data_IF_600932098769
#
_entry.id   IF_600932098769
#
_cell.length_a   1.000
_cell.length_b   1.000
_cell.length_c   1.000
_cell.angle_alpha   90.00
_cell.angle_beta   90.00
_cell.angle_gamma   90.00
#
_symmetry.space_group_name_H-M   'P 1'
#
loop_
_entity.id
_entity.type
_entity.pdbx_description
1 polymer ?
#
# COMPACT_ATOMS: atom_id res chain seq x y z
N UNK A 1 22.96 -33.20 -77.18
CA UNK A 1 23.45 -34.72 -77.13
C UNK A 1 23.53 -34.13 -75.51
N UNK A 2 22.55 -35.49 -74.73
CA UNK A 2 22.52 -36.68 -74.95
C UNK A 2 21.82 -37.50 -73.36
N UNK A 3 20.53 -37.89 -73.55
CA UNK A 3 19.72 -38.63 -73.56
C UNK A 3 19.64 -39.84 -72.15
N UNK A 4 18.79 -39.82 -71.58
CA UNK A 4 18.26 -40.97 -70.86
C UNK A 4 18.15 -41.08 -69.44
N UNK A 5 17.32 -41.40 -69.03
CA UNK A 5 16.13 -42.26 -69.19
C UNK A 5 15.23 -43.00 -67.73
N UNK A 6 14.29 -42.86 -68.14
CA UNK A 6 13.12 -43.78 -67.05
C UNK A 6 13.50 -44.34 -65.93
N UNK A 7 12.54 -43.79 -64.84
CA UNK A 7 11.58 -45.04 -64.51
C UNK A 7 10.60 -44.54 -63.45
N UNK A 8 9.22 -44.56 -64.08
CA UNK A 8 8.05 -44.45 -63.66
C UNK A 8 8.21 -45.89 -61.95
N UNK A 9 7.50 -45.43 -60.52
CA UNK A 9 7.07 -46.09 -59.91
C UNK A 9 5.84 -44.91 -59.14
N UNK A 10 4.60 -45.49 -59.56
CA UNK A 10 3.27 -44.94 -58.95
C UNK A 10 3.28 -45.30 -57.04
N UNK A 11 3.16 -44.30 -56.45
CA UNK A 11 2.83 -44.42 -55.43
C UNK A 11 1.58 -43.08 -54.55
N UNK A 12 0.32 -44.31 -54.64
CA UNK A 12 -0.82 -43.57 -54.16
C UNK A 12 -0.99 -42.52 -52.62
N UNK A 13 -1.12 -41.23 -53.33
CA UNK A 13 -1.40 -40.26 -52.00
C UNK A 13 -2.69 -40.94 -51.12
N UNK A 14 -2.69 -41.08 -50.07
CA UNK A 14 -3.89 -40.78 -49.06
C UNK A 14 -4.45 -39.48 -48.44
N UNK A 15 -5.89 -39.80 -49.18
CA UNK A 15 -6.87 -38.64 -48.95
C UNK A 15 -7.13 -38.52 -46.93
N UNK A 16 -6.24 -37.40 -46.45
CA UNK A 16 -5.91 -37.42 -45.01
C UNK A 16 -7.33 -36.34 -44.93
N UNK A 17 -8.16 -36.69 -44.30
CA UNK A 17 -9.68 -35.55 -44.22
C UNK A 17 -9.08 -34.36 -43.10
N UNK A 18 -9.95 -33.08 -43.55
CA UNK A 18 -9.57 -32.36 -42.62
C UNK A 18 -10.66 -32.55 -41.45
N UNK A 19 -10.27 -32.79 -39.83
CA UNK A 19 -10.92 -32.61 -39.04
C UNK A 19 -11.66 -31.40 -38.84
N UNK A 20 -12.80 -31.20 -38.66
CA UNK A 20 -13.58 -29.85 -38.67
C UNK A 20 -12.83 -28.54 -37.12
N UNK A 21 -12.73 -27.62 -37.30
CA UNK A 21 -12.29 -26.68 -36.24
C UNK A 21 -13.63 -27.06 -35.03
N UNK A 22 -13.13 -27.49 -34.12
CA UNK A 22 -13.70 -27.32 -32.85
C UNK A 22 -13.71 -25.75 -32.73
N UNK A 23 -14.29 -24.71 -32.71
CA UNK A 23 -14.12 -23.57 -32.24
C UNK A 23 -14.08 -24.12 -30.52
N UNK A 24 -12.91 -24.18 -29.93
CA UNK A 24 -12.97 -24.30 -28.45
C UNK A 24 -12.61 -23.10 -28.04
N UNK A 25 -14.01 -22.45 -27.53
CA UNK A 25 -14.23 -21.31 -26.44
C UNK A 25 -13.55 -21.41 -25.25
N UNK A 26 -12.30 -21.34 -24.92
CA UNK A 26 -11.72 -21.77 -23.68
C UNK A 26 -12.60 -20.92 -22.80
N UNK A 27 -13.57 -21.66 -21.98
CA UNK A 27 -14.25 -21.51 -20.74
C UNK A 27 -12.64 -21.20 -19.67
N UNK A 28 -12.50 -19.48 -19.81
CA UNK A 28 -11.61 -18.53 -18.43
C UNK A 28 -12.65 -19.45 -17.52
N UNK A 29 -11.47 -20.05 -16.68
CA UNK A 29 -12.04 -20.25 -15.37
C UNK A 29 -12.04 -19.22 -14.52
N UNK A 30 -13.08 -19.64 -13.57
CA UNK A 30 -13.82 -18.34 -12.69
C UNK A 30 -12.55 -17.19 -12.33
N UNK A 31 -12.34 -16.30 -12.98
CA UNK A 31 -11.72 -14.92 -12.14
C UNK A 31 -11.29 -15.39 -10.68
N UNK A 32 -10.49 -15.20 -10.30
CA UNK A 32 -9.98 -15.45 -8.71
C UNK A 32 -9.76 -14.35 -8.12
N UNK A 33 -9.91 -12.88 -8.86
CA UNK A 33 -9.77 -11.44 -8.66
C UNK A 33 -10.56 -10.83 -9.41
N UNK A 34 -11.07 -10.00 -8.61
CA UNK A 34 -12.15 -8.79 -9.14
C UNK A 34 -11.32 -7.69 -9.74
N UNK A 35 -11.42 -7.40 -11.24
CA UNK A 35 -10.57 -5.92 -11.40
C UNK A 35 -11.38 -4.71 -11.03
N UNK A 36 -10.12 -3.71 -11.19
CA UNK A 36 -10.98 -2.27 -10.75
C UNK A 36 -11.76 -1.72 -11.25
N UNK A 37 -12.29 -1.75 -12.44
CA UNK A 37 -13.57 -1.35 -13.50
C UNK A 37 -14.87 -2.58 -12.65
N UNK A 38 -14.41 -3.66 -12.22
CA UNK A 38 -15.86 -4.46 -11.80
C UNK A 38 -16.08 -3.79 -10.21
N UNK A 39 -14.52 -3.48 -9.52
CA UNK A 39 -15.03 -3.32 -8.01
C UNK A 39 -15.78 -1.54 -8.15
N UNK A 40 -15.52 -1.23 -8.80
CA UNK A 40 -15.62 0.23 -8.70
C UNK A 40 -17.75 0.13 -9.38
N UNK A 41 -17.78 -0.56 -10.05
CA UNK A 41 -19.09 -1.17 -10.82
C UNK A 41 -20.16 -1.39 -9.37
N UNK A 42 -19.49 -2.42 -8.67
CA UNK A 42 -19.97 -3.25 -7.59
C UNK A 42 -20.12 -1.75 -6.30
N UNK A 43 -19.02 -0.80 -5.63
CA UNK A 43 -19.52 0.14 -5.06
C UNK A 43 -20.57 1.07 -5.60
N UNK A 44 -20.79 1.95 -6.54
CA UNK A 44 -21.82 2.15 -7.49
C UNK A 44 -23.18 1.36 -7.32
N UNK A 45 -23.40 0.27 -7.84
CA UNK A 45 -24.17 -0.36 -7.67
C UNK A 45 -24.91 -0.15 -6.37
N UNK A 46 -24.50 -0.75 -5.62
CA UNK A 46 -24.77 -0.58 -3.82
C UNK A 46 -24.18 0.72 -2.85
N UNK A 47 -23.99 1.92 -3.83
CA UNK A 47 -24.33 3.20 -2.99
C UNK A 47 -23.14 3.74 -2.15
N UNK A 48 -21.97 2.91 -2.87
CA UNK A 48 -20.85 3.17 -1.78
C UNK A 48 -20.08 3.89 -2.18
N UNK A 49 -20.28 5.13 -3.52
CA UNK A 49 -19.06 5.90 -3.98
C UNK A 49 -19.38 7.23 -3.29
N UNK A 50 -18.56 8.06 -2.85
CA UNK A 50 -17.43 8.24 -3.85
C UNK A 50 -16.13 7.46 -2.85
N UNK A 51 -15.22 6.76 -3.71
CA UNK A 51 -14.49 5.70 -2.69
C UNK A 51 -12.70 6.55 -3.21
N UNK A 52 -11.58 5.97 -2.49
CA UNK A 52 -10.47 6.04 -2.76
C UNK A 52 -9.99 5.02 -2.60
N UNK A 53 -9.43 4.45 -3.46
CA UNK A 53 -8.80 2.90 -3.47
C UNK A 53 -7.11 2.99 -3.62
N UNK A 54 -6.71 3.00 -2.41
CA UNK A 54 -5.22 2.70 -2.22
C UNK A 54 -4.43 2.01 -2.90
N UNK A 55 -3.48 2.52 -3.83
CA UNK A 55 -2.51 1.26 -4.49
C UNK A 55 -1.22 1.70 -4.19
N UNK A 56 -0.41 0.98 -3.63
CA UNK A 56 0.86 1.37 -3.22
C UNK A 56 1.77 1.19 -4.19
N UNK A 57 1.69 2.14 -5.32
CA UNK A 57 2.36 2.27 -6.40
C UNK A 57 1.79 3.33 -7.36
N UNK A 58 2.34 4.29 -7.98
CA UNK A 58 2.30 5.22 -8.98
C UNK A 58 1.91 4.83 -10.05
N UNK A 59 2.74 4.20 -11.14
CA UNK A 59 2.30 3.17 -12.04
C UNK A 59 0.77 2.50 -12.19
N UNK A 60 0.56 1.97 -10.57
CA UNK A 60 -0.34 1.55 -10.16
C UNK A 60 -1.83 2.09 -9.96
N UNK A 61 -1.43 2.99 -10.21
CA UNK A 61 -2.78 4.43 -10.00
C UNK A 61 -2.78 4.77 -11.80
N UNK A 62 -1.69 5.00 -12.13
CA UNK A 62 -2.40 5.65 -13.64
C UNK A 62 -2.69 4.36 -14.43
N UNK A 63 -2.35 3.05 -14.30
CA UNK A 63 -2.88 1.76 -14.80
C UNK A 63 -4.46 1.38 -14.24
N UNK A 64 -4.60 1.86 -13.43
CA UNK A 64 -6.21 1.81 -12.46
C UNK A 64 -7.01 2.55 -13.59
N UNK A 65 -6.63 3.83 -13.80
CA UNK A 65 -7.26 4.89 -14.69
C UNK A 65 -7.20 4.13 -15.97
N UNK A 66 -6.50 3.78 -16.69
CA UNK A 66 -6.67 3.72 -18.39
C UNK A 66 -7.47 2.24 -17.84
N UNK A 67 -7.53 1.39 -16.90
CA UNK A 67 -8.51 0.00 -17.18
C UNK A 67 -9.74 0.51 -17.07
N UNK A 68 -9.94 2.07 -16.11
CA UNK A 68 -11.48 2.06 -16.48
C UNK A 68 -11.75 2.68 -17.29
N UNK A 69 -10.86 3.55 -18.35
CA UNK A 69 -10.81 4.08 -19.25
C UNK A 69 -11.76 2.76 -20.47
N UNK A 70 -10.06 2.13 -20.41
CA UNK A 70 -11.01 1.23 -21.66
C UNK A 70 -12.29 -0.14 -21.25
N UNK A 71 -12.69 0.15 -20.02
CA UNK A 71 -13.45 -0.74 -19.38
C UNK A 71 -14.80 0.40 -19.75
N UNK A 72 -15.13 1.50 -20.34
CA UNK A 72 -16.05 2.67 -20.45
C UNK A 72 -16.55 2.91 -19.71
N UNK A 73 -15.78 3.05 -18.35
CA UNK A 73 -16.66 3.45 -17.07
C UNK A 73 -16.90 4.72 -17.32
N UNK A 74 -18.23 5.29 -16.91
CA UNK A 74 -18.25 6.61 -17.12
C UNK A 74 -19.50 6.86 -15.47
N UNK A 75 -19.34 7.49 -14.77
CA UNK A 75 -19.52 7.97 -13.22
C UNK A 75 -20.33 9.28 -13.20
N UNK A 76 -19.81 10.04 -14.33
CA UNK A 76 -20.63 11.84 -14.28
C UNK A 76 -21.96 11.95 -15.36
N UNK A 77 -22.40 12.70 -14.43
CA UNK A 77 -23.82 13.55 -14.81
C UNK A 77 -22.95 14.75 -15.94
N UNK A 78 -23.78 15.34 -16.80
CA UNK A 78 -23.65 16.24 -17.56
C UNK A 78 -23.39 17.70 -16.61
N UNK A 79 -23.91 17.60 -15.25
CA UNK A 79 -23.93 18.61 -14.84
C UNK A 79 -22.43 18.82 -14.12
N UNK A 80 -21.76 17.52 -13.37
CA UNK A 80 -20.74 17.14 -13.17
C UNK A 80 -19.47 17.13 -13.85
N UNK A 81 -19.65 16.69 -15.42
CA UNK A 81 -18.80 17.04 -16.83
C UNK A 81 -18.37 18.73 -17.49
N UNK A 82 -19.30 19.13 -17.02
CA UNK A 82 -19.37 21.16 -16.80
C UNK A 82 -18.13 21.29 -16.17
N UNK A 83 -18.44 20.91 -14.65
CA UNK A 83 -17.88 21.46 -13.86
C UNK A 83 -15.87 20.50 -14.00
N UNK A 84 -16.49 19.98 -14.16
CA UNK A 84 -14.72 19.10 -14.39
C UNK A 84 -13.97 19.53 -15.96
N UNK A 85 -14.98 20.24 -17.12
CA UNK A 85 -14.45 21.05 -17.88
C UNK A 85 -13.71 22.18 -16.79
N UNK A 86 -14.27 23.09 -16.44
CA UNK A 86 -14.19 24.16 -15.79
C UNK A 86 -12.70 24.24 -15.22
N UNK A 87 -12.85 23.36 -14.53
CA UNK A 87 -11.38 23.47 -13.49
C UNK A 87 -10.00 22.65 -14.46
N UNK A 88 -10.43 21.22 -15.43
CA UNK A 88 -9.32 21.27 -16.16
C UNK A 88 -8.61 22.12 -17.19
N UNK A 89 -9.73 23.17 -17.63
CA UNK A 89 -9.27 24.38 -18.14
C UNK A 89 -8.17 25.05 -17.58
N UNK A 90 -8.91 25.39 -16.05
CA UNK A 90 -8.20 26.26 -14.98
C UNK A 90 -6.43 25.59 -15.27
N UNK A 91 -6.52 24.36 -14.58
CA UNK A 91 -5.62 23.76 -15.07
C UNK A 91 -4.49 24.15 -15.46
N UNK A 92 -5.02 23.66 -16.71
CA UNK A 92 -4.76 23.69 -18.04
C UNK A 92 -3.58 24.77 -18.79
N UNK A 93 -4.12 26.22 -18.22
CA UNK A 93 -3.73 27.33 -18.17
C UNK A 93 -2.44 27.88 -17.90
N UNK A 94 -2.25 26.97 -16.72
CA UNK A 94 -0.72 26.91 -15.70
C UNK A 94 0.31 26.11 -16.50
N UNK A 95 0.06 25.66 -17.64
CA UNK A 95 0.76 24.87 -18.64
C UNK A 95 1.23 25.13 -19.74
N UNK A 96 2.53 25.03 -20.29
CA UNK A 96 2.79 24.99 -22.08
C UNK A 96 2.22 24.04 -22.59
N UNK A 97 1.76 24.65 -23.46
CA UNK A 97 0.64 23.19 -24.51
C UNK A 97 1.52 22.36 -25.01
N UNK A 98 2.89 22.40 -25.48
CA UNK A 98 3.86 21.35 -25.86
C UNK A 98 4.27 20.50 -24.88
N UNK A 99 3.42 20.48 -24.19
CA UNK A 99 3.87 19.94 -22.74
C UNK A 99 3.24 18.92 -22.30
N UNK A 100 1.68 19.14 -22.64
CA UNK A 100 0.32 18.60 -22.12
C UNK A 100 0.26 17.16 -22.64
N UNK A 101 0.85 16.82 -23.84
CA UNK A 101 1.01 15.28 -24.49
C UNK A 101 2.21 14.47 -23.58
N UNK A 102 3.01 15.27 -22.96
CA UNK A 102 4.13 14.69 -22.71
C UNK A 102 3.37 14.14 -20.82
N UNK A 103 3.10 15.22 -20.76
CA UNK A 103 1.90 14.97 -19.05
C UNK A 103 1.57 14.53 -18.91
N UNK A 104 0.29 13.32 -19.87
CA UNK A 104 -0.48 12.89 -19.96
C UNK A 104 -1.70 13.22 -19.77
N UNK A 105 -1.78 14.49 -20.31
CA UNK A 105 -2.81 15.79 -20.22
C UNK A 105 -4.12 15.21 -20.39
N UNK A 106 -4.32 14.32 -21.51
CA UNK A 106 -5.36 13.60 -21.97
C UNK A 106 -5.91 12.90 -21.70
N UNK A 107 -4.98 11.38 -21.41
CA UNK A 107 -5.87 11.11 -20.51
C UNK A 107 -6.29 11.33 -18.84
N UNK A 108 -5.67 12.09 -18.54
CA UNK A 108 -6.34 12.74 -17.06
C UNK A 108 -7.36 13.30 -17.05
N UNK A 109 -7.37 13.99 -18.23
CA UNK A 109 -8.72 14.98 -18.52
C UNK A 109 -9.87 13.59 -18.76
N UNK A 110 -9.84 13.09 -19.61
CA UNK A 110 -10.85 11.94 -19.92
C UNK A 110 -11.39 10.88 -18.86
N UNK A 111 -10.33 10.83 -17.93
CA UNK A 111 -10.27 10.02 -16.66
C UNK A 111 -11.37 10.81 -15.62
N UNK A 112 -11.10 12.50 -15.47
CA UNK A 112 -12.18 13.25 -15.04
C UNK A 112 -13.11 13.73 -15.43
N UNK A 113 -13.28 13.21 -16.52
CA UNK A 113 -14.67 13.76 -17.17
C UNK A 113 -15.40 12.34 -17.29
N UNK A 114 -14.92 11.72 -16.92
CA UNK A 114 -15.66 9.75 -16.73
C UNK A 114 -15.71 9.74 -14.90
N UNK A 115 -15.08 10.90 -14.20
CA UNK A 115 -15.98 10.91 -12.76
C UNK A 115 -14.62 9.92 -12.07
N UNK A 116 -13.41 9.42 -12.21
CA UNK A 116 -12.33 8.51 -11.58
C UNK A 116 -10.99 9.55 -11.94
N UNK A 117 -10.17 9.41 -11.23
CA UNK A 117 -8.74 9.83 -11.63
C UNK A 117 -7.56 9.13 -10.34
N UNK A 118 -5.91 9.26 -11.16
CA UNK A 118 -5.56 9.22 -10.04
C UNK A 118 -4.87 9.70 -9.17
N UNK A 119 -4.33 10.04 -8.13
CA UNK A 119 -3.35 10.79 -6.89
C UNK A 119 -2.27 10.23 -6.42
N UNK A 120 -1.10 11.11 -6.72
CA UNK A 120 0.25 10.49 -6.32
C UNK A 120 1.39 11.49 -6.31
N UNK A 121 2.11 11.06 -5.17
CA UNK A 121 3.22 12.55 -5.24
C UNK A 121 4.07 12.73 -6.79
N UNK A 122 4.07 11.78 -7.95
CA UNK A 122 4.71 11.72 -9.53
C UNK A 122 3.49 12.48 -10.20
N UNK A 123 2.77 13.54 -9.54
CA UNK A 123 1.73 14.20 -10.59
C UNK A 123 1.83 16.14 -10.13
N UNK A 124 1.77 16.67 -10.99
CA UNK A 124 2.37 18.13 -10.96
C UNK A 124 1.13 18.54 -9.94
N UNK A 125 1.44 19.59 -9.01
CA UNK A 125 0.27 20.70 -8.38
C UNK A 125 -0.29 20.79 -9.15
N UNK A 126 -1.02 21.00 -10.09
CA UNK A 126 -2.02 21.51 -10.51
C UNK A 126 -3.05 20.33 -11.19
N UNK A 127 -2.50 19.30 -11.45
CA UNK A 127 -3.30 18.17 -11.70
C UNK A 127 -3.46 17.40 -10.19
N UNK A 128 -2.85 17.47 -8.99
CA UNK A 128 -3.31 17.27 -7.83
C UNK A 128 -4.91 18.47 -7.03
N UNK A 129 -4.40 19.58 -7.25
CA UNK A 129 -5.32 20.35 -6.99
C UNK A 129 -6.66 19.72 -7.49
N UNK A 130 -6.68 20.03 -8.70
CA UNK A 130 -7.95 19.69 -9.59
C UNK A 130 -8.55 19.04 -8.86
N UNK A 131 -7.73 17.34 -8.94
CA UNK A 131 -8.26 16.13 -8.27
C UNK A 131 -9.16 16.82 -7.18
N UNK A 132 -8.52 17.30 -6.29
CA UNK A 132 -8.84 17.89 -4.75
C UNK A 132 -9.83 18.18 -4.83
N UNK A 133 -10.04 19.08 -5.49
CA UNK A 133 -10.82 20.25 -5.91
C UNK A 133 -12.35 19.26 -5.97
N UNK A 134 -12.24 18.83 -7.52
CA UNK A 134 -13.46 17.98 -7.63
C UNK A 134 -13.88 16.73 -7.24
N UNK A 135 -13.12 16.36 -6.39
CA UNK A 135 -13.65 14.87 -5.50
C UNK A 135 -14.43 15.76 -4.13
N UNK A 136 -14.09 17.49 -3.47
CA UNK A 136 -14.57 17.98 -2.41
C UNK A 136 -15.69 18.25 -3.14
N UNK A 137 -15.93 18.66 -4.29
CA UNK A 137 -17.19 19.13 -5.01
C UNK A 137 -18.08 17.71 -5.21
N UNK A 138 -18.00 16.84 -5.21
CA UNK A 138 -18.62 15.53 -5.40
C UNK A 138 -18.35 14.80 -6.83
N UNK A 139 -17.80 16.30 -7.90
CA UNK A 139 -17.70 15.50 -9.36
C UNK A 139 -16.74 14.25 -9.14
N UNK A 140 -16.08 13.81 -8.68
CA UNK A 140 -15.14 12.98 -8.91
C UNK A 140 -15.73 11.97 -7.94
N UNK A 141 -15.99 9.99 -8.30
CA UNK A 141 -16.39 9.35 -7.71
C UNK A 141 -15.17 8.29 -7.08
N UNK A 142 -14.53 7.95 -8.15
CA UNK A 142 -13.52 7.30 -7.45
C UNK A 142 -11.79 8.13 -7.59
N UNK A 143 -11.20 8.16 -6.34
CA UNK A 143 -9.51 7.83 -6.72
C UNK A 143 -8.55 6.75 -6.42
N UNK A 144 -8.05 6.70 -7.46
CA UNK A 144 -6.85 5.60 -7.17
C UNK A 144 -5.50 6.25 -6.66
N UNK A 145 -4.98 5.76 -5.30
CA UNK A 145 -4.32 7.08 -4.70
C UNK A 145 -3.09 6.11 -4.23
N UNK A 146 -1.68 6.52 -3.91
CA UNK A 146 -0.82 6.20 -3.03
C UNK A 146 -1.00 6.26 -1.56
N UNK A 147 -0.59 5.79 -0.60
CA UNK A 147 -0.47 6.23 0.81
C UNK A 147 -0.19 7.98 1.37
N UNK A 148 0.46 8.43 0.40
CA UNK A 148 0.36 9.75 0.34
C UNK A 148 -0.66 10.72 0.54
N UNK A 149 -1.63 10.38 -0.10
CA UNK A 149 -3.12 10.91 -0.12
C UNK A 149 -3.40 10.75 1.99
N UNK A 150 -2.93 9.86 2.13
CA UNK A 150 -3.63 9.76 3.43
C UNK A 150 -2.67 10.67 5.02
N UNK A 151 -1.85 11.27 4.42
CA UNK A 151 -1.00 12.03 5.37
C UNK A 151 -1.44 13.76 4.79
N UNK A 152 -1.93 14.57 5.46
CA UNK A 152 -1.93 15.96 5.06
C UNK A 152 -2.91 16.43 4.31
N UNK A 153 -3.76 15.64 3.74
CA UNK A 153 -5.07 16.44 2.55
C UNK A 153 -6.61 15.59 3.67
N UNK A 154 -7.14 16.98 3.68
CA UNK A 154 -8.39 16.52 3.91
C UNK A 154 -9.39 15.74 3.09
N UNK A 155 -9.62 14.73 2.78
CA UNK A 155 -9.76 14.16 1.40
C UNK A 155 -10.60 12.85 1.75
N UNK A 156 -12.29 13.29 2.39
CA UNK A 156 -12.65 11.93 3.08
C UNK A 156 -13.52 11.50 2.16
N UNK A 157 -13.79 9.79 1.96
CA UNK A 157 -14.52 9.10 0.86
C UNK A 157 -15.60 8.72 1.81
N UNK A 158 -16.86 8.43 1.08
CA UNK A 158 -17.80 6.82 1.64
C UNK A 158 -17.03 5.51 2.04
N UNK A 159 -16.74 5.46 0.78
CA UNK A 159 -15.41 4.36 1.19
C UNK A 159 -14.10 4.46 0.80
N UNK A 160 -13.50 3.53 1.77
CA UNK A 160 -11.72 3.10 1.45
C UNK A 160 -11.70 1.99 0.87
N UNK A 161 -11.03 1.65 -0.26
CA UNK A 161 -10.89 0.07 -0.57
C UNK A 161 -9.45 -0.10 -0.65
N UNK A 162 -8.63 -1.14 -0.20
CA UNK A 162 -7.24 -1.30 -0.07
C UNK A 162 -6.86 -2.37 -0.76
N UNK A 163 -6.13 -2.23 -1.93
CA UNK A 163 -5.97 -3.46 -3.06
C UNK A 163 -5.51 -4.58 -2.88
N UNK A 164 -4.04 -4.17 -1.40
CA UNK A 164 -3.30 -5.19 -1.23
C UNK A 164 -2.36 -4.69 0.51
N UNK A 165 -2.45 -5.38 0.94
CA UNK A 165 -1.85 -5.48 2.37
C UNK A 165 -0.57 -5.54 2.42
N UNK A 166 -0.27 -5.29 1.14
CA UNK A 166 1.75 -5.25 1.46
C UNK A 166 1.74 -3.99 0.82
N UNK A 167 3.31 -3.43 0.78
CA UNK A 167 3.74 -2.21 0.02
C UNK A 167 5.28 -2.21 0.40
N UNK A 168 5.98 -1.53 -0.41
CA UNK A 168 7.08 -1.58 -0.97
C UNK A 168 7.74 -0.49 -0.43
N UNK A 169 8.59 -0.45 0.90
CA UNK A 169 9.51 0.16 1.76
C UNK A 169 10.78 1.00 1.12
N UNK A 170 10.86 0.60 0.26
CA UNK A 170 12.13 1.15 -0.55
C UNK A 170 13.25 0.38 -1.01
N UNK A 171 12.97 -0.74 0.09
CA UNK A 171 14.42 -2.27 0.14
C UNK A 171 13.28 -3.44 -0.40
N UNK A 172 12.45 -3.63 0.58
CA UNK A 172 11.46 -4.80 0.77
C UNK A 172 10.17 -4.86 0.47
N UNK A 173 9.28 -6.07 0.43
CA UNK A 173 7.79 -6.16 0.47
C UNK A 173 7.66 -5.97 1.70
N UNK A 174 6.72 -5.43 2.39
CA UNK A 174 6.14 -5.58 3.99
C UNK A 174 4.86 -5.16 4.26
N UNK A 175 4.25 -6.26 4.93
CA UNK A 175 2.99 -6.31 5.48
C UNK A 175 2.63 -4.54 5.84
N UNK A 176 1.54 -4.04 5.78
CA UNK A 176 0.77 -2.86 6.09
C UNK A 176 0.59 -2.84 7.73
N UNK A 177 1.42 -2.15 8.25
CA UNK A 177 0.80 -2.16 9.83
C UNK A 177 -0.38 -1.68 10.41
N UNK A 178 -0.66 -1.92 11.44
CA UNK A 178 -2.29 -1.69 12.01
C UNK A 178 -2.06 -0.03 11.87
N UNK A 179 -1.19 0.62 12.27
CA UNK A 179 -0.98 2.35 12.23
C UNK A 179 -1.62 2.66 10.67
N UNK A 180 -0.51 2.29 9.87
CA UNK A 180 -0.99 2.36 8.71
C UNK A 180 -3.04 2.17 8.28
N UNK A 181 -3.34 1.04 8.52
CA UNK A 181 -4.42 0.47 8.10
C UNK A 181 -5.13 1.11 8.86
N UNK A 182 -5.30 1.62 10.00
CA UNK A 182 -6.37 2.56 10.95
C UNK A 182 -6.25 4.36 9.73
N UNK A 183 -4.90 5.01 9.09
CA UNK A 183 -4.22 5.83 9.04
C UNK A 183 -5.18 6.09 7.76
N UNK A 184 -4.99 4.53 6.71
CA UNK A 184 -5.54 4.48 5.52
C UNK A 184 -7.47 4.30 5.61
N UNK A 185 -7.57 3.85 6.29
CA UNK A 185 -9.06 3.37 6.42
C UNK A 185 -9.94 4.44 7.26
N UNK A 186 -9.58 5.50 8.18
CA UNK A 186 -9.58 6.86 8.63
C UNK A 186 -10.00 7.72 7.49
N UNK A 187 -10.10 7.64 6.63
CA UNK A 187 -10.78 8.68 5.62
C UNK A 187 -12.06 8.11 4.82
N UNK A 188 -12.76 6.64 5.28
CA UNK A 188 -14.06 6.20 5.33
C UNK A 188 -14.96 7.10 6.01
N UNK A 189 -15.53 7.61 5.59
CA UNK A 189 -17.06 8.01 6.08
C UNK A 189 -16.88 9.60 6.55
N UNK A 190 -17.69 10.40 5.28
CA UNK A 190 -17.78 11.69 5.41
C UNK A 190 -18.23 12.52 6.66
N UNK A 191 -17.96 13.10 7.89
CA UNK A 191 -18.51 13.44 8.70
C UNK A 191 -19.59 14.82 8.81
N UNK A 192 -20.93 14.49 8.87
CA UNK A 192 -21.91 15.18 9.14
C UNK A 192 -22.92 14.82 7.56
N UNK A 193 -22.10 14.28 6.83
CA UNK A 193 -23.06 13.21 5.12
C UNK A 193 -23.05 11.71 5.77
N UNK A 194 -22.46 10.79 5.71
CA UNK A 194 -22.35 9.60 5.43
C UNK A 194 -22.51 9.50 7.50
N UNK A 195 -23.45 8.28 7.53
CA UNK A 195 -24.31 7.55 8.60
C UNK A 195 -23.04 6.73 8.86
N UNK A 196 -22.34 6.09 8.51
CA UNK A 196 -21.15 5.48 8.06
C UNK A 196 -19.95 5.54 7.52
N UNK A 197 -18.99 4.68 8.11
CA UNK A 197 -17.77 4.68 6.75
C UNK A 197 -17.83 3.50 6.19
N UNK A 198 -17.04 2.87 5.42
CA UNK A 198 -17.01 1.35 5.03
C UNK A 198 -15.43 0.90 4.66
N UNK A 199 -14.58 0.59 4.70
CA UNK A 199 -13.49 0.31 4.92
C UNK A 199 -13.42 -1.11 3.98
N UNK A 200 -13.04 -1.86 2.36
CA UNK A 200 -12.87 -2.81 2.16
C UNK A 200 -11.38 -3.12 1.87
N UNK A 201 -11.37 -4.13 1.81
CA UNK A 201 -10.05 -5.27 1.58
C UNK A 201 -10.21 -6.23 0.09
N UNK A 202 -9.71 -5.92 -0.92
CA UNK A 202 -9.87 -6.90 -1.61
C UNK A 202 -9.52 -8.30 -1.58
N UNK A 203 -10.54 -8.86 -2.08
CA UNK A 203 -9.90 -10.44 -1.50
C UNK A 203 -8.77 -10.65 -2.68
N UNK A 204 -8.27 -11.82 -2.49
CA UNK A 204 -7.10 -12.42 -3.35
C UNK A 204 -6.79 -13.60 -2.69
N UNK A 205 -6.00 -15.05 -3.41
CA UNK A 205 -5.47 -16.03 -2.92
C UNK A 205 -4.84 -16.38 -1.83
N UNK A 206 -5.03 -16.57 -0.57
CA UNK A 206 -3.96 -16.63 -0.09
C UNK A 206 -4.31 -15.22 1.09
N UNK A 207 -5.37 -14.20 1.01
CA UNK A 207 -5.82 -13.40 1.98
C UNK A 207 -6.49 -14.13 3.39
N UNK A 208 -5.52 -13.86 4.06
CA UNK A 208 -6.51 -14.54 5.61
C UNK A 208 -7.20 -13.27 6.26
N UNK A 209 -8.56 -13.54 6.29
CA UNK A 209 -9.56 -12.95 7.05
C UNK A 209 -9.27 -12.36 8.17
N UNK A 210 -8.61 -13.33 9.01
CA UNK A 210 -8.41 -13.06 10.74
C UNK A 210 -7.16 -12.35 10.90
N UNK A 211 -6.55 -11.94 9.66
CA UNK A 211 -5.56 -11.44 10.14
C UNK A 211 -5.75 -9.51 9.38
N UNK A 212 -6.99 -9.77 8.82
CA UNK A 212 -7.75 -8.42 8.29
C UNK A 212 -8.43 -8.07 9.19
N UNK A 213 -9.02 -8.82 10.42
CA UNK A 213 -9.79 -8.30 10.98
C UNK A 213 -9.29 -7.53 12.84
N UNK A 214 -7.65 -8.76 12.68
CA UNK A 214 -6.84 -8.08 13.25
C UNK A 214 -6.16 -6.68 13.26
N UNK A 215 -5.92 -6.82 12.01
CA UNK A 215 -5.42 -5.02 11.62
C UNK A 215 -6.04 -3.94 11.79
N UNK A 216 -7.71 -4.49 12.04
CA UNK A 216 -9.55 -3.25 12.35
C UNK A 216 -9.38 -3.46 13.80
N UNK A 217 -8.86 -4.38 14.16
CA UNK A 217 -9.21 -4.19 16.13
C UNK A 217 -8.85 -3.39 16.81
N UNK A 218 -7.04 -3.28 16.41
CA UNK A 218 -6.42 -2.85 17.67
C UNK A 218 -6.32 -1.10 17.44
N UNK A 219 -7.15 -0.27 18.33
CA UNK A 219 -7.27 0.99 18.70
C UNK A 219 -6.52 1.92 18.93
N UNK A 220 -4.88 1.26 19.38
CA UNK A 220 -4.44 2.27 20.07
C UNK A 220 -2.65 1.71 19.53
N UNK A 221 -1.70 1.97 18.90
CA UNK A 221 -0.38 1.94 18.43
C UNK A 221 0.59 3.03 18.91
N UNK A 222 1.52 2.44 19.59
CA UNK A 222 2.76 3.00 20.11
C UNK A 222 3.05 4.08 18.54
N UNK A 223 3.78 5.55 18.88
CA UNK A 223 4.08 6.40 18.03
C UNK A 223 5.95 5.59 18.13
N UNK A 224 6.29 5.40 17.18
CA UNK A 224 8.08 4.96 16.94
C UNK A 224 8.42 6.24 16.23
N UNK A 225 9.37 6.68 16.27
CA UNK A 225 9.79 7.71 15.07
C UNK A 225 10.64 6.69 14.10
N UNK A 226 10.38 7.13 13.00
CA UNK A 226 11.36 6.27 11.88
C UNK A 226 12.51 7.95 11.27
N UNK A 227 12.44 8.42 12.26
CA UNK A 227 13.90 9.08 11.97
C UNK A 227 15.24 8.89 12.12
N UNK A 228 16.11 8.60 11.39
CA UNK A 228 17.32 7.97 11.41
C UNK A 228 18.05 9.38 11.24
N UNK A 229 18.83 10.10 11.70
CA UNK A 229 20.17 11.08 10.82
C UNK A 229 21.01 10.22 9.78
N UNK A 230 20.65 10.81 8.73
CA UNK A 230 21.63 10.37 7.71
C UNK A 230 22.98 11.17 7.32
N UNK A 231 24.10 10.70 6.87
CA UNK A 231 25.04 11.63 6.62
C UNK A 231 25.19 12.90 6.04
N UNK A 232 24.14 12.97 5.11
CA UNK A 232 23.91 14.16 4.08
C UNK A 232 23.27 15.59 5.06
N UNK A 233 22.37 14.83 5.92
CA UNK A 233 21.23 15.62 6.69
C UNK A 233 22.16 16.00 8.12
N UNK A 234 23.35 15.73 8.20
CA UNK A 234 24.54 15.82 9.57
C UNK A 234 25.22 17.11 8.91
N UNK A 235 25.69 16.70 7.43
CA UNK A 235 26.54 17.70 6.87
C UNK A 235 25.41 19.24 6.75
N UNK A 236 24.31 19.43 6.14
CA UNK A 236 23.20 20.27 6.07
C UNK A 236 22.97 21.10 7.14
N UNK A 237 22.83 20.34 8.59
CA UNK A 237 22.94 20.85 9.47
C UNK A 237 23.67 21.56 10.60
N UNK A 238 24.75 20.62 10.30
CA UNK A 238 26.47 21.42 10.45
C UNK A 238 26.75 22.80 9.91
N UNK A 239 26.74 22.65 8.21
CA UNK A 239 26.82 23.91 7.77
C UNK A 239 26.24 25.06 7.97
N UNK A 240 24.64 24.65 7.79
CA UNK A 240 23.53 25.65 8.47
C UNK A 240 23.57 26.41 10.16
N UNK A 241 23.72 25.47 10.85
CA UNK A 241 23.42 26.38 12.08
C UNK A 241 24.98 25.61 13.20
N UNK A 242 25.86 25.01 12.33
CA UNK A 242 26.95 25.06 13.14
C UNK A 242 27.04 23.57 13.73
N UNK A 243 28.10 22.76 14.68
CA UNK A 243 28.00 21.84 15.10
C UNK A 243 27.19 21.87 16.31
N UNK A 244 27.25 22.87 16.73
CA UNK A 244 26.67 22.50 18.56
C UNK A 244 25.18 22.79 18.79
N UNK A 245 24.97 23.58 17.80
CA UNK A 245 23.10 24.15 17.76
C UNK A 245 22.37 22.46 16.48
N UNK A 246 23.42 21.92 16.27
CA UNK A 246 22.87 20.57 15.15
C UNK A 246 22.91 19.35 16.57
N UNK A 247 23.75 19.57 17.40
CA UNK A 247 23.87 18.51 18.33
C UNK A 247 22.37 19.01 19.11
N UNK A 248 22.60 19.72 19.55
CA UNK A 248 21.10 19.99 20.57
C UNK A 248 19.90 19.69 19.93
N UNK A 249 19.63 19.85 18.62
CA UNK A 249 18.54 19.78 17.69
C UNK A 249 18.33 18.01 17.55
N UNK A 250 19.56 17.29 17.47
CA UNK A 250 19.46 15.89 17.72
C UNK A 250 19.13 15.56 18.56
N UNK A 251 19.80 15.85 19.71
CA UNK A 251 19.57 15.30 21.14
C UNK A 251 18.22 15.64 21.68
N UNK A 252 17.28 16.39 21.14
CA UNK A 252 15.93 17.14 21.29
C UNK A 252 14.78 16.51 20.53
N UNK A 253 15.66 15.38 19.69
CA UNK A 253 14.47 14.55 18.84
C UNK A 253 13.65 14.01 19.43
N UNK A 254 12.93 13.42 18.85
CA UNK A 254 11.70 12.37 19.43
C UNK A 254 12.09 10.81 19.03
N UNK A 255 12.76 10.44 18.39
CA UNK A 255 13.77 9.59 18.15
C UNK A 255 14.80 9.25 19.16
N UNK A 256 15.85 10.27 19.81
CA UNK A 256 16.25 10.31 20.72
C UNK A 256 15.71 10.16 22.09
N UNK A 257 14.60 10.52 22.61
CA UNK A 257 13.42 10.72 23.61
C UNK A 257 13.46 9.00 23.62
N UNK A 258 12.92 8.49 22.73
CA UNK A 258 12.26 7.18 22.61
C UNK A 258 13.52 6.53 22.85
N UNK A 259 14.58 6.40 21.88
CA UNK A 259 16.25 5.34 22.34
C UNK A 259 16.39 5.79 24.16
N UNK A 260 16.60 6.68 24.63
CA UNK A 260 16.47 7.34 25.85
C UNK A 260 15.83 6.60 26.99
N UNK A 261 14.74 6.06 26.39
CA UNK A 261 13.35 5.91 27.17
C UNK A 261 13.38 4.30 27.07
N UNK A 262 14.02 3.47 25.85
CA UNK A 262 14.46 2.34 26.08
C UNK A 262 15.87 2.03 26.61
N UNK A 263 16.90 2.46 26.40
CA UNK A 263 18.10 2.13 27.80
C UNK A 263 17.41 2.22 29.05
N UNK A 264 16.55 2.85 29.47
CA UNK A 264 16.61 3.02 30.84
C UNK A 264 15.48 1.72 31.39
N UNK A 265 14.66 1.52 30.20
CA UNK A 265 13.67 0.21 30.36
C UNK A 265 14.38 -0.61 30.72
N UNK A 266 15.81 -0.83 29.82
CA UNK A 266 16.53 -2.01 29.52
C UNK A 266 16.82 -2.16 30.65
N UNK A 267 17.71 -0.97 31.48
CA UNK A 267 18.29 -1.20 32.76
C UNK A 267 17.48 -1.63 33.65
N UNK A 268 16.34 -0.84 33.97
CA UNK A 268 15.82 -1.82 34.68
C UNK A 268 15.01 -3.31 34.94
N UNK A 269 14.78 -3.48 33.30
CA UNK A 269 14.87 -5.02 33.42
C UNK A 269 16.00 -6.34 33.54
N UNK A 270 17.14 -5.65 33.23
CA UNK A 270 18.59 -6.24 33.75
C UNK A 270 18.35 -6.56 34.96
N UNK A 271 18.12 -5.54 35.78
CA UNK A 271 17.90 -5.25 37.35
C UNK A 271 17.51 -6.37 37.81
N UNK A 272 15.96 -6.27 37.75
CA UNK A 272 14.86 -6.95 37.90
C UNK A 272 15.39 -8.16 37.49
N UNK A 273 15.78 -8.49 36.42
CA UNK A 273 16.51 -10.28 36.23
C UNK A 273 17.61 -10.58 37.33
N UNK A 274 18.16 -9.97 37.68
CA UNK A 274 19.81 -10.20 38.44
C UNK A 274 18.88 -10.29 39.78
N UNK A 275 17.34 -9.48 40.17
CA UNK A 275 17.37 -9.78 41.57
C UNK A 275 16.70 -11.03 41.78
N UNK A 276 16.06 -11.37 40.50
CA UNK A 276 15.12 -12.47 40.32
C UNK A 276 16.23 -14.23 40.77
N UNK A 277 17.38 -13.45 39.47
CA UNK A 277 18.21 -14.90 39.65
C UNK A 277 19.06 -15.03 41.06
N UNK A 278 19.20 -14.07 42.08
CA UNK A 278 20.11 -13.82 43.33
C UNK A 278 18.96 -15.14 44.06
N UNK A 279 17.51 -14.37 44.15
CA UNK A 279 16.59 -14.90 44.72
C UNK A 279 16.74 -16.32 44.47
N UNK A 280 16.65 -17.00 43.16
CA UNK A 280 16.46 -18.15 43.15
C UNK A 280 17.38 -18.92 43.56
N UNK A 281 18.66 -18.55 43.19
CA UNK A 281 19.88 -18.86 44.03
C UNK A 281 20.36 -19.25 45.31
N UNK A 282 19.39 -18.04 45.90
CA UNK A 282 19.31 -18.22 47.90
C UNK A 282 18.11 -19.11 47.77
N UNK A 283 17.04 -19.39 46.91
CA UNK A 283 16.25 -20.81 47.20
C UNK A 283 16.83 -21.56 47.05
N UNK A 284 17.81 -22.17 45.90
CA UNK A 284 18.46 -23.17 45.60
C UNK A 284 19.54 -23.64 46.66
N UNK A 285 20.06 -22.64 47.36
CA UNK A 285 21.10 -22.66 48.19
C UNK A 285 20.62 -22.94 49.60
N UNK A 286 19.16 -22.86 49.81
CA UNK A 286 18.60 -23.01 51.01
C UNK A 286 18.38 -24.24 51.36
N UNK A 287 17.72 -24.57 50.02
CA UNK A 287 16.86 -26.53 50.02
C UNK A 287 18.31 -27.42 50.28
N UNK A 288 19.60 -27.32 50.16
CA UNK A 288 20.71 -27.93 50.19
C UNK A 288 21.17 -28.55 52.06
N UNK A 289 20.55 -27.63 52.64
CA UNK A 289 20.55 -28.21 54.79
C UNK A 289 19.80 -28.93 54.83
N UNK A 290 19.01 -30.28 54.15
CA UNK A 290 18.33 -31.56 54.42
C UNK A 290 18.41 -32.63 53.51
N UNK A 291 19.02 -33.31 53.96
CA UNK A 291 19.36 -34.69 53.68
C UNK A 291 20.63 -34.68 52.18
N UNK A 292 21.70 -35.54 52.24
CA UNK A 292 22.60 -35.71 51.24
C UNK A 292 22.01 -36.37 50.45
N UNK A 293 22.12 -35.46 49.07
CA UNK A 293 22.29 -36.33 47.66
C UNK A 293 23.10 -35.28 46.80
N UNK A 294 24.21 -36.09 46.27
CA UNK A 294 25.45 -35.08 45.70
C UNK A 294 25.28 -34.25 44.15
N UNK A 295 26.30 -33.19 44.14
CA UNK A 295 25.89 -32.54 43.33
C UNK A 295 25.72 -32.79 41.94
N UNK A 296 24.51 -32.20 41.46
CA UNK A 296 24.52 -31.99 40.27
C UNK A 296 24.11 -31.17 39.34
N UNK A 297 22.81 -30.22 40.44
CA UNK A 297 22.32 -29.01 39.61
C UNK A 297 22.77 -27.64 39.52
N UNK A 298 23.47 -27.53 40.47
CA UNK A 298 24.21 -25.65 40.46
C UNK A 298 25.31 -25.87 39.33
N UNK A 299 26.20 -26.72 39.09
CA UNK A 299 26.96 -26.79 37.97
C UNK A 299 26.26 -27.18 37.03
N UNK A 300 25.70 -27.54 36.46
CA UNK A 300 24.65 -28.07 35.18
C UNK A 300 24.21 -26.65 35.01
N UNK A 301 23.44 -25.86 35.63
CA UNK A 301 22.91 -24.85 35.36
C UNK A 301 24.18 -23.44 35.12
N UNK A 302 24.89 -23.41 35.67
CA UNK A 302 26.45 -22.83 35.62
C UNK A 302 26.71 -22.99 33.90
N UNK A 303 27.01 -23.94 33.56
CA UNK A 303 27.75 -24.29 32.64
C UNK A 303 26.55 -24.14 30.87
N UNK A 304 24.94 -23.58 31.54
CA UNK A 304 24.51 -23.74 30.50
C UNK A 304 24.15 -22.36 29.88
N UNK A 305 24.87 -21.13 30.82
CA UNK A 305 24.42 -19.65 31.25
C UNK A 305 26.05 -19.34 30.85
N UNK A 306 27.57 -19.85 30.30
CA UNK A 306 28.17 -19.36 29.14
C UNK A 306 29.08 -19.52 27.89
#
# INVERSE_FOLDING_TARGET
RGRNGSSALDRERPVSGRPGGHDGGQRRGPRLSTSRPEMIRALDRDGLLPCITFIFSRTGCDAAVEQCLRAGLDLTTAREKALVAERVEEAARLLPVEDLEILGFWAWRDGLSRGFAAHHAGMLPPFKEAVEDLFAAGALKAVFATETLALGINMPARSVVIEKLVKFNGENHVDITPGEYTQLTGRAGRRGIDVEGHAVVMWRPGLDPAAVAGLASRRTYPLRSSFRPTYNMAVNLVAQFGRARTREILETSFAQFQADRSVVHLAKRVERNREALEGYAEAMGGSGAADGAEGSSAEAFAEYMD
#
